data_IF_082659628005
#
_entry.id   IF_082659628005
#
_cell.length_a   1.000
_cell.length_b   1.000
_cell.length_c   1.000
_cell.angle_alpha   90.00
_cell.angle_beta   90.00
_cell.angle_gamma   90.00
#
_symmetry.space_group_name_H-M   'P 1'
#
loop_
_entity.id
_entity.type
_entity.pdbx_description
1 polymer ?
#
# COMPACT_ATOMS: atom_id res chain seq x y z
N UNK A 1 18.17 19.60 0.03
CA UNK A 1 19.95 19.10 -0.36
C UNK A 1 19.92 18.28 -1.45
N UNK A 2 19.62 18.47 -2.87
CA UNK A 2 19.11 17.49 -3.66
C UNK A 2 19.93 16.16 -3.90
N UNK A 3 19.59 15.06 -3.21
CA UNK A 3 20.12 13.49 -4.01
C UNK A 3 20.15 13.20 -5.27
N UNK A 4 21.14 13.83 -5.40
CA UNK A 4 21.70 13.91 -7.02
C UNK A 4 22.33 12.23 -7.03
N UNK A 5 21.24 11.14 -7.88
CA UNK A 5 21.32 9.62 -7.29
C UNK A 5 22.06 9.65 -8.79
N UNK A 6 23.23 10.05 -9.48
CA UNK A 6 24.16 9.94 -10.74
C UNK A 6 23.93 8.19 -10.64
N UNK A 7 23.26 7.23 -11.24
CA UNK A 7 23.20 6.17 -11.76
C UNK A 7 23.25 5.84 -13.13
N UNK A 8 25.05 5.97 -13.50
CA UNK A 8 25.16 5.72 -14.97
C UNK A 8 23.83 5.58 -15.97
N UNK A 9 24.11 6.09 -17.02
CA UNK A 9 22.88 4.79 -18.49
C UNK A 9 21.61 4.51 -18.22
N UNK A 10 20.37 5.45 -18.25
CA UNK A 10 19.49 4.96 -18.38
C UNK A 10 19.42 3.95 -19.20
N UNK A 11 19.91 2.77 -18.80
CA UNK A 11 19.19 1.53 -20.14
C UNK A 11 17.78 1.87 -20.49
N UNK A 12 17.23 2.15 -21.08
CA UNK A 12 15.92 2.79 -21.83
C UNK A 12 15.14 1.37 -21.61
N UNK A 13 14.30 0.87 -20.56
CA UNK A 13 13.75 0.43 -19.84
C UNK A 13 12.39 0.05 -21.12
N UNK A 14 12.00 -1.69 -21.08
CA UNK A 14 10.83 -1.68 -21.66
C UNK A 14 9.51 -0.92 -21.61
N UNK A 15 9.71 -0.43 -20.49
CA UNK A 15 9.05 0.92 -19.62
C UNK A 15 8.94 2.01 -20.44
N UNK A 16 10.17 2.35 -20.07
CA UNK A 16 10.78 3.89 -21.17
C UNK A 16 10.00 3.56 -22.07
N UNK A 17 10.77 2.64 -23.25
CA UNK A 17 10.33 2.64 -24.61
C UNK A 17 8.85 2.70 -24.96
N UNK A 18 7.85 2.07 -23.50
CA UNK A 18 6.49 2.42 -24.02
C UNK A 18 5.82 3.66 -24.00
N UNK A 19 6.74 4.44 -23.36
CA UNK A 19 6.45 5.84 -23.22
C UNK A 19 6.89 6.38 -24.44
N UNK A 20 7.58 6.38 -24.95
CA UNK A 20 8.23 6.88 -26.03
C UNK A 20 7.87 6.23 -26.97
N UNK A 21 6.60 4.97 -27.30
CA UNK A 21 5.67 4.64 -28.31
C UNK A 21 3.98 5.41 -28.17
N UNK A 22 3.89 5.78 -27.15
CA UNK A 22 2.82 6.65 -26.96
C UNK A 22 2.32 7.63 -27.13
N UNK A 23 3.98 8.50 -27.08
CA UNK A 23 4.39 9.56 -28.37
C UNK A 23 3.74 10.08 -29.57
N UNK A 24 4.45 8.41 -30.25
CA UNK A 24 4.22 8.56 -31.69
C UNK A 24 2.88 7.90 -32.39
N UNK A 25 2.42 6.69 -31.30
CA UNK A 25 1.99 5.91 -31.83
C UNK A 25 0.25 5.61 -31.36
N UNK A 26 -0.65 6.48 -32.35
CA UNK A 26 -2.58 6.40 -31.45
C UNK A 26 -2.73 5.06 -31.15
N UNK A 27 -2.81 4.21 -32.11
CA UNK A 27 -3.22 2.68 -31.11
C UNK A 27 -2.01 2.33 -29.98
N UNK A 28 -1.27 2.54 -29.81
CA UNK A 28 -0.25 1.94 -28.38
C UNK A 28 -1.05 2.65 -27.26
N UNK A 29 -1.55 4.08 -27.52
CA UNK A 29 -2.05 5.36 -26.74
C UNK A 29 -3.53 4.57 -26.15
N UNK A 30 -4.20 3.82 -26.99
CA UNK A 30 -5.34 2.67 -26.94
C UNK A 30 -5.05 1.66 -25.55
N UNK A 31 -4.07 0.92 -25.52
CA UNK A 31 -3.92 -0.40 -24.93
C UNK A 31 -2.59 0.30 -23.29
N UNK A 32 -3.02 -0.70 -23.00
CA UNK A 32 -2.59 -1.06 -21.40
C UNK A 32 -1.00 -1.95 -21.53
N UNK A 33 0.27 -1.67 -20.67
CA UNK A 33 1.33 -2.35 -20.96
C UNK A 33 1.48 -3.54 -20.87
N UNK A 34 0.17 -4.26 -20.60
CA UNK A 34 -0.10 -5.91 -20.44
C UNK A 34 -0.35 -6.31 -21.79
N UNK A 35 -1.28 -5.14 -22.35
CA UNK A 35 -1.50 -5.33 -23.82
C UNK A 35 -0.21 -4.88 -25.19
N UNK A 36 0.46 -4.36 -24.67
CA UNK A 36 1.48 -4.17 -25.30
C UNK A 36 2.30 -5.08 -26.37
N UNK A 37 2.26 -6.33 -25.65
CA UNK A 37 3.25 -7.54 -26.53
C UNK A 37 2.14 -8.11 -26.97
N UNK A 38 1.09 -7.95 -27.28
CA UNK A 38 0.46 -8.57 -28.35
C UNK A 38 0.06 -7.91 -29.58
N UNK A 39 0.42 -6.89 -29.66
CA UNK A 39 0.34 -6.09 -30.72
C UNK A 39 1.81 -5.31 -31.06
N UNK A 40 2.64 -5.36 -30.10
CA UNK A 40 4.23 -4.90 -30.56
C UNK A 40 5.31 -5.78 -30.25
N UNK A 41 6.30 -6.05 -31.03
CA UNK A 41 7.50 -6.90 -30.43
C UNK A 41 8.25 -5.90 -29.76
N UNK A 42 8.99 -6.13 -29.02
CA UNK A 42 9.91 -5.49 -28.35
C UNK A 42 11.37 -5.44 -28.52
N UNK A 43 11.99 -4.79 -29.60
CA UNK A 43 13.52 -4.99 -29.87
C UNK A 43 15.01 -4.41 -29.07
N UNK A 44 15.32 -5.69 -28.35
CA UNK A 44 15.95 -4.98 -27.67
C UNK A 44 17.72 -4.72 -27.69
N UNK A 45 17.99 -4.49 -29.47
CA UNK A 45 18.68 -4.12 -29.59
C UNK A 45 18.67 -2.29 -29.94
N UNK A 46 17.56 -2.31 -30.60
CA UNK A 46 17.05 -0.92 -30.80
C UNK A 46 16.56 -0.02 -29.38
N UNK A 47 16.26 -1.01 -28.18
CA UNK A 47 15.25 -0.91 -27.26
C UNK A 47 14.07 0.21 -27.47
N UNK A 48 13.12 -0.37 -28.30
CA UNK A 48 11.80 0.08 -28.72
C UNK A 48 10.83 -0.98 -29.18
N UNK A 49 9.00 -0.60 -29.30
CA UNK A 49 8.54 -1.50 -29.12
C UNK A 49 8.69 -1.12 -30.89
N UNK A 50 8.42 -1.90 -31.73
CA UNK A 50 7.71 -2.20 -32.95
C UNK A 50 6.61 -3.02 -33.02
N UNK A 51 5.70 -1.94 -34.24
CA UNK A 51 4.08 -3.45 -34.44
C UNK A 51 4.61 -4.82 -35.09
N UNK A 52 3.75 -5.58 -34.82
CA UNK A 52 3.86 -7.34 -34.86
C UNK A 52 3.23 -7.15 -36.31
N UNK A 53 3.89 -8.07 -36.71
CA UNK A 53 3.32 -8.05 -38.51
C UNK A 53 3.05 -9.56 -38.22
N UNK A 54 3.60 -10.81 -37.55
CA UNK A 54 2.64 -12.02 -37.19
C UNK A 54 2.41 -12.11 -35.81
N UNK A 55 1.73 -13.37 -35.56
CA UNK A 55 1.68 -13.92 -34.13
C UNK A 55 0.85 -13.34 -33.02
N UNK A 56 0.69 -14.12 -32.11
CA UNK A 56 0.15 -12.92 -30.71
C UNK A 56 1.51 -13.67 -29.50
N UNK A 57 1.56 -12.42 -28.72
CA UNK A 57 2.25 -12.63 -27.45
C UNK A 57 1.12 -12.40 -26.35
N UNK A 58 1.68 -13.09 -25.32
CA UNK A 58 0.42 -12.30 -23.86
C UNK A 58 1.92 -11.92 -22.90
N UNK A 59 1.71 -10.55 -22.82
CA UNK A 59 2.57 -9.58 -21.67
C UNK A 59 1.99 -10.08 -20.31
N UNK A 60 3.32 -10.61 -20.06
CA UNK A 60 3.57 -10.58 -18.59
C UNK A 60 4.50 -9.76 -17.81
N UNK A 61 3.95 -8.84 -16.37
CA UNK A 61 4.11 -7.98 -15.38
C UNK A 61 5.14 -8.72 -15.02
N UNK A 62 6.30 -8.43 -14.19
CA UNK A 62 6.93 -9.22 -12.77
C UNK A 62 6.02 -9.19 -11.61
N UNK A 63 6.29 -10.27 -10.66
CA UNK A 63 5.60 -10.12 -9.76
C UNK A 63 6.46 -9.19 -8.63
N UNK A 64 5.32 -8.45 -8.00
CA UNK A 64 5.94 -7.29 -6.55
C UNK A 64 4.88 -7.57 -5.56
N UNK A 65 5.64 -8.12 -5.02
CA UNK A 65 5.41 -7.92 -3.60
C UNK A 65 4.57 -6.71 -2.92
N UNK A 66 3.46 -6.99 -2.05
CA UNK A 66 2.68 -5.88 -1.47
C UNK A 66 3.69 -4.94 -0.65
N UNK A 67 4.25 -5.26 0.15
CA UNK A 67 5.55 -4.98 1.18
C UNK A 67 6.61 -4.04 0.45
N UNK A 68 6.43 -4.24 -1.41
CA UNK A 68 7.30 -2.99 -1.79
C UNK A 68 6.14 -2.21 -2.48
N UNK A 69 5.47 -1.65 -1.77
CA UNK A 69 4.10 -0.67 -2.05
C UNK A 69 4.43 0.23 -3.82
N UNK A 70 5.06 0.62 -3.53
CA UNK A 70 5.60 1.52 -4.89
C UNK A 70 5.25 0.56 -6.06
N UNK A 71 6.08 -0.23 -6.32
CA UNK A 71 6.18 -1.49 -7.15
C UNK A 71 4.91 -2.24 -7.08
N UNK A 72 4.33 -2.82 -6.20
CA UNK A 72 3.01 -3.23 -6.43
C UNK A 72 1.52 -2.53 -6.35
N UNK A 73 1.74 -1.16 -6.41
CA UNK A 73 0.87 -0.06 -7.24
C UNK A 73 0.88 0.30 -8.49
N UNK A 74 2.23 0.56 -8.77
CA UNK A 74 2.52 0.37 -10.41
C UNK A 74 1.88 -0.39 -11.07
N UNK A 75 2.36 -1.76 -10.21
CA UNK A 75 1.73 -3.15 -11.32
C UNK A 75 0.64 -3.03 -11.26
N UNK A 76 -0.45 -2.51 -10.49
CA UNK A 76 -1.90 -3.03 -10.35
C UNK A 76 -2.23 -1.44 -11.69
N UNK A 77 -1.56 -0.27 -11.72
CA UNK A 77 -1.77 0.93 -12.70
C UNK A 77 -1.65 0.81 -13.81
N UNK A 78 -0.21 -0.32 -13.96
CA UNK A 78 -0.40 -0.92 -15.90
C UNK A 78 -1.07 -1.90 -16.15
N UNK A 79 -2.10 -2.44 -15.44
CA UNK A 79 -3.66 -3.26 -16.01
C UNK A 79 -4.72 -2.28 -16.28
N UNK A 80 -4.24 -0.86 -16.28
CA UNK A 80 -5.39 -0.33 -16.03
C UNK A 80 -5.47 1.48 -17.34
N UNK A 81 -4.15 1.85 -16.91
CA UNK A 81 -3.87 2.93 -17.32
C UNK A 81 -3.11 2.63 -19.09
N UNK A 82 -3.58 3.69 -19.66
CA UNK A 82 -3.91 3.49 -21.25
C UNK A 82 -2.67 5.18 -21.74
N UNK A 83 -2.00 4.58 -22.64
CA UNK A 83 -0.93 5.78 -23.51
C UNK A 83 -0.57 6.61 -22.26
N UNK A 84 0.05 6.62 -20.89
CA UNK A 84 1.15 6.74 -20.39
C UNK A 84 2.38 7.36 -21.05
N UNK A 85 2.57 8.52 -21.04
CA UNK A 85 3.92 9.23 -21.75
C UNK A 85 4.92 9.41 -20.80
N UNK A 86 4.78 9.60 -19.06
CA UNK A 86 5.65 9.55 -17.87
C UNK A 86 5.08 8.86 -16.59
N UNK A 87 6.07 8.69 -16.04
CA UNK A 87 5.65 8.00 -14.53
C UNK A 87 4.31 8.83 -14.00
N UNK A 88 4.66 10.14 -14.14
CA UNK A 88 3.50 10.87 -13.67
C UNK A 88 1.94 10.90 -14.18
N UNK A 89 2.13 10.79 -15.39
CA UNK A 89 1.06 10.30 -15.73
C UNK A 89 0.02 8.65 -15.46
N UNK A 90 1.34 7.68 -15.00
CA UNK A 90 0.56 6.53 -14.48
C UNK A 90 0.12 7.24 -13.32
N UNK A 91 0.10 8.27 -12.51
CA UNK A 91 -0.12 8.41 -11.32
C UNK A 91 -1.54 9.60 -11.66
N UNK A 92 -1.73 9.70 -12.77
CA UNK A 92 -2.61 11.26 -13.09
C UNK A 92 -3.88 10.73 -13.23
N UNK A 93 -5.49 10.78 -12.37
CA UNK A 93 -6.25 10.44 -12.65
C UNK A 93 -7.51 11.83 -13.11
N UNK A 94 -8.31 11.53 -13.90
CA UNK A 94 -8.89 13.18 -14.03
C UNK A 94 -8.26 14.13 -14.23
N UNK A 95 -7.53 14.28 -14.75
CA UNK A 95 -6.48 15.90 -14.51
C UNK A 95 -6.13 15.92 -13.21
N UNK A 96 -5.90 15.16 -12.02
CA UNK A 96 -5.41 15.20 -11.03
C UNK A 96 -4.24 14.27 -10.90
N UNK A 97 -2.96 14.97 -10.74
CA UNK A 97 -1.41 14.08 -10.09
C UNK A 97 -1.39 13.75 -8.77
N UNK A 98 -1.55 12.41 -8.50
CA UNK A 98 -1.07 12.04 -7.01
C UNK A 98 -0.07 11.84 -6.25
N UNK A 99 0.64 11.68 -5.71
CA UNK A 99 1.99 11.73 -4.70
C UNK A 99 2.34 10.52 -4.82
N UNK A 100 1.04 9.45 -4.81
CA UNK A 100 2.05 7.99 -4.80
C UNK A 100 0.86 6.83 -5.89
N UNK A 101 1.50 6.01 -6.09
CA UNK A 101 1.06 5.01 -6.92
C UNK A 101 -0.36 4.12 -6.15
N UNK A 102 -0.47 4.44 -4.95
CA UNK A 102 -1.54 3.92 -4.39
C UNK A 102 -2.39 4.91 -3.97
N UNK A 103 -2.17 6.43 -4.19
CA UNK A 103 -3.34 7.30 -3.67
C UNK A 103 -3.80 7.15 -5.16
N UNK A 104 -3.36 7.13 -6.28
CA UNK A 104 -3.72 7.02 -7.56
C UNK A 104 -4.57 5.68 -8.00
N UNK A 105 -4.68 4.44 -7.38
CA UNK A 105 -5.12 3.58 -7.26
C UNK A 105 -6.52 4.17 -6.28
N UNK A 106 -6.80 4.29 -5.36
CA UNK A 106 -7.26 4.46 -4.32
C UNK A 106 -8.23 5.10 -5.30
N UNK A 107 -7.97 6.68 -5.94
CA UNK A 107 -9.23 7.60 -6.56
C UNK A 107 -9.23 7.15 -7.74
N UNK A 108 -8.94 5.73 -8.17
CA UNK A 108 -9.75 5.05 -9.35
C UNK A 108 -10.21 4.30 -8.78
N UNK A 109 -10.62 4.04 -7.55
CA UNK A 109 -11.43 2.99 -6.08
C UNK A 109 -11.21 1.17 -7.17
N UNK A 110 -9.58 1.02 -7.03
CA UNK A 110 -9.07 -0.19 -7.55
C UNK A 110 -8.58 -0.83 -6.23
N UNK A 111 -8.50 -0.30 -5.03
CA UNK A 111 -8.40 -0.44 -3.45
C UNK A 111 -10.08 -0.64 -3.11
N UNK A 112 -10.08 -1.47 -2.16
CA UNK A 112 -11.03 -1.51 -1.00
C UNK A 112 -10.94 -1.16 -0.39
N UNK A 113 -12.04 -0.32 0.48
CA UNK A 113 -12.16 0.63 1.42
C UNK A 113 -11.97 -0.39 2.73
N UNK A 114 -11.03 -0.14 3.74
CA UNK A 114 -10.94 -0.47 4.83
C UNK A 114 -11.90 -0.34 6.27
N UNK A 115 -13.08 0.29 5.67
CA UNK A 115 -14.31 0.72 6.51
C UNK A 115 -14.80 -0.64 7.42
N UNK A 116 -15.50 -1.69 6.51
CA UNK A 116 -15.63 -2.67 7.03
C UNK A 116 -14.85 -3.51 8.50
N UNK A 117 -12.97 -3.39 8.57
CA UNK A 117 -12.32 -3.78 9.43
C UNK A 117 -12.84 -2.54 10.76
N UNK A 118 -13.06 -1.37 10.21
CA UNK A 118 -12.92 -0.09 11.26
C UNK A 118 -14.73 -0.62 11.93
N UNK A 119 -16.15 -1.22 10.96
CA UNK A 119 -16.86 -1.20 11.34
C UNK A 119 -17.06 -2.20 12.45
N UNK A 120 -16.35 -3.41 12.27
CA UNK A 120 -16.36 -4.52 12.63
C UNK A 120 -15.58 -4.20 14.15
N UNK A 121 -14.28 -3.56 14.48
CA UNK A 121 -13.70 -3.20 15.50
C UNK A 121 -14.94 -2.35 16.55
N UNK A 122 -15.78 -1.24 15.83
CA UNK A 122 -16.67 -0.46 16.65
C UNK A 122 -17.78 -1.40 17.07
N UNK A 123 -18.24 -2.49 16.23
CA UNK A 123 -19.29 -2.88 16.53
C UNK A 123 -18.50 -4.18 17.86
N UNK A 124 -17.58 -4.71 17.52
CA UNK A 124 -16.60 -5.67 18.99
C UNK A 124 -16.52 -4.90 20.34
N UNK A 125 -16.03 -3.34 20.14
CA UNK A 125 -15.75 -2.90 21.43
C UNK A 125 -17.13 -2.56 22.47
N UNK A 126 -18.35 -3.06 21.81
CA UNK A 126 -20.03 -2.99 22.97
C UNK A 126 -19.54 -4.69 23.95
N UNK A 127 -18.82 -5.77 22.83
CA UNK A 127 -19.24 -7.13 23.33
C UNK A 127 -17.58 -7.67 23.86
N UNK A 128 -16.77 -7.23 23.60
CA UNK A 128 -15.31 -7.83 23.36
C UNK A 128 -14.39 -6.80 24.70
N UNK A 129 -13.83 -7.32 25.45
CA UNK A 129 -12.98 -6.62 25.63
C UNK A 129 -11.69 -6.31 24.85
N UNK A 130 -11.20 -4.92 25.72
CA UNK A 130 -10.22 -4.44 24.86
C UNK A 130 -8.98 -4.95 24.41
N UNK A 131 -8.57 -6.36 25.43
CA UNK A 131 -7.36 -7.04 25.01
C UNK A 131 -8.00 -7.94 23.86
N UNK A 132 -8.97 -8.36 23.66
CA UNK A 132 -9.51 -9.01 22.35
C UNK A 132 -9.54 -8.49 21.29
N UNK A 133 -10.28 -6.51 21.12
CA UNK A 133 -9.86 -5.98 20.15
C UNK A 133 -8.77 -5.56 19.57
N UNK A 134 -7.53 -5.53 20.61
CA UNK A 134 -6.16 -5.56 20.19
C UNK A 134 -5.52 -7.04 20.04
N UNK A 135 -5.97 -8.39 20.37
CA UNK A 135 -5.46 -9.12 19.21
C UNK A 135 -6.25 -9.29 18.33
N UNK A 136 -7.51 -9.12 17.74
CA UNK A 136 -7.93 -8.84 16.59
C UNK A 136 -7.35 -8.09 15.66
N UNK A 137 -6.81 -6.79 16.02
CA UNK A 137 -6.15 -6.04 15.22
C UNK A 137 -4.77 -6.32 14.49
N UNK A 138 -4.19 -7.20 15.72
CA UNK A 138 -2.65 -7.64 15.23
C UNK A 138 -3.06 -9.12 14.26
N UNK A 139 -4.07 -9.91 14.57
CA UNK A 139 -4.50 -10.70 13.56
C UNK A 139 -4.56 -10.25 12.21
N UNK A 140 -5.67 -8.92 12.21
CA UNK A 140 -5.20 -8.27 10.66
C UNK A 140 -4.10 -7.73 10.22
N UNK A 141 -3.11 -7.04 11.17
CA UNK A 141 -1.98 -6.95 10.29
C UNK A 141 -1.42 -7.85 10.26
N UNK A 142 -1.30 -8.79 11.12
CA UNK A 142 0.12 -10.14 10.62
C UNK A 142 -0.47 -11.25 9.03
N UNK A 143 -2.14 -10.83 8.78
CA UNK A 143 -2.53 -11.50 7.33
C UNK A 143 -2.07 -10.68 6.36
N UNK A 144 -1.41 -9.20 6.46
CA UNK A 144 -1.83 -8.55 5.51
C UNK A 144 -3.34 -7.50 5.24
N UNK A 145 -4.22 -7.92 5.68
CA UNK A 145 -5.45 -7.90 5.38
C UNK A 145 -6.09 -6.30 5.25
N UNK A 146 -5.71 -5.46 5.90
CA UNK A 146 -6.01 -3.93 5.52
C UNK A 146 -5.20 -3.57 4.49
N UNK A 147 -5.73 -3.14 3.55
CA UNK A 147 -4.95 -1.92 2.65
C UNK A 147 -4.12 -0.60 3.37
N UNK A 148 -4.77 -0.10 4.45
CA UNK A 148 -4.46 1.22 4.60
C UNK A 148 -4.44 0.87 6.44
N UNK A 149 -3.73 0.03 6.85
CA UNK A 149 -4.03 0.04 8.36
C UNK A 149 -3.98 0.92 9.41
N UNK A 150 -2.99 1.68 9.03
CA UNK A 150 -2.88 3.30 9.37
C UNK A 150 -4.10 4.26 9.28
N UNK A 151 -5.18 4.10 8.53
CA UNK A 151 -6.64 4.70 8.24
C UNK A 151 -7.22 3.77 9.59
N UNK A 152 -7.50 2.69 9.48
CA UNK A 152 -7.75 1.52 10.48
C UNK A 152 -7.64 2.07 11.96
N UNK A 153 -6.77 2.28 12.14
CA UNK A 153 -5.68 2.29 13.56
C UNK A 153 -6.23 3.87 13.80
N UNK A 154 -6.39 4.84 13.11
CA UNK A 154 -6.28 6.19 13.18
C UNK A 154 -7.72 6.41 14.06
N UNK A 155 -9.14 5.77 13.03
CA UNK A 155 -10.51 5.81 13.78
C UNK A 155 -10.61 4.68 15.18
N UNK A 156 -9.98 3.34 15.43
CA UNK A 156 -10.48 2.53 16.54
C UNK A 156 -9.32 2.72 16.97
N UNK A 157 -7.94 3.00 17.52
CA UNK A 157 -7.04 3.54 18.54
C UNK A 157 -7.76 3.43 20.11
N UNK A 158 -8.86 4.45 19.65
CA UNK A 158 -9.62 4.99 21.44
C UNK A 158 -10.12 3.64 21.94
N UNK A 159 -10.35 2.83 21.37
CA UNK A 159 -11.99 1.50 22.15
C UNK A 159 -10.78 0.41 21.92
N UNK A 160 -9.48 0.42 21.13
CA UNK A 160 -8.87 -0.20 21.42
C UNK A 160 -7.51 0.28 22.46
N UNK A 161 -7.61 1.08 23.15
CA UNK A 161 -6.65 1.51 24.26
C UNK A 161 -6.91 2.43 25.24
N UNK A 162 -8.48 2.32 25.33
CA UNK A 162 -9.58 2.47 26.31
C UNK A 162 -8.85 1.66 28.07
N UNK A 163 -8.73 0.68 27.97
CA UNK A 163 -8.19 0.01 28.91
C UNK A 163 -6.69 0.36 29.73
N UNK A 164 -6.07 0.99 28.82
CA UNK A 164 -4.84 0.80 28.87
C UNK A 164 -4.10 2.22 30.17
N UNK A 165 -4.87 3.15 30.40
CA UNK A 165 -4.75 4.13 31.60
C UNK A 165 -4.80 3.44 32.61
N UNK A 166 -6.47 2.60 32.90
CA UNK A 166 -6.68 1.81 34.09
C UNK A 166 -5.24 0.73 34.08
N UNK A 167 -4.74 0.17 33.18
CA UNK A 167 -4.33 -0.74 33.87
C UNK A 167 -3.05 -0.02 34.33
N UNK A 168 -2.04 0.83 33.61
CA UNK A 168 -1.12 1.20 34.26
C UNK A 168 -0.82 2.27 35.37
N UNK A 169 -2.22 2.55 35.68
CA UNK A 169 -2.54 2.91 37.11
C UNK A 169 -2.64 1.59 38.07
N UNK A 170 -3.33 0.78 37.74
CA UNK A 170 -3.09 -0.25 38.50
C UNK A 170 -1.78 -1.12 38.96
N UNK A 171 -0.43 -1.28 37.87
CA UNK A 171 0.52 -1.59 37.71
C UNK A 171 1.43 -0.52 38.39
N UNK A 172 1.81 0.43 38.45
CA UNK A 172 2.46 1.04 39.03
C UNK A 172 2.13 2.01 40.81
N UNK A 173 1.19 1.08 40.82
CA UNK A 173 0.23 1.65 42.20
C UNK A 173 0.07 2.73 42.13
N UNK A 174 0.18 3.80 41.54
CA UNK A 174 -0.27 5.26 41.51
C UNK A 174 -1.45 5.65 41.26
N UNK A 175 -2.44 6.32 41.70
CA UNK A 175 -3.61 6.40 41.75
C UNK A 175 -3.83 8.37 40.29
N UNK A 176 -2.59 8.85 40.63
CA UNK A 176 -2.78 9.91 39.71
C UNK A 176 -2.48 10.57 39.01
N UNK A 177 -1.49 9.26 38.20
CA UNK A 177 -1.56 9.23 36.75
C UNK A 177 -1.92 9.54 36.12
N UNK A 178 -2.45 10.96 35.14
CA UNK A 178 -2.75 11.55 33.64
C UNK A 178 -1.68 10.77 33.01
N UNK A 179 -2.04 9.76 32.01
CA UNK A 179 -1.48 9.56 30.99
C UNK A 179 -2.07 10.44 30.13
N UNK A 180 -1.69 11.90 29.65
CA UNK A 180 -1.90 12.20 28.52
C UNK A 180 -2.32 11.87 27.12
N UNK A 181 -3.45 10.99 27.24
CA UNK A 181 -3.43 10.13 25.88
C UNK A 181 -4.23 10.99 24.52
N UNK A 182 -3.37 11.95 24.35
CA UNK A 182 -3.43 13.21 23.07
C UNK A 182 -2.31 12.83 21.70
N UNK A 183 -1.44 11.95 22.53
CA UNK A 183 0.11 11.83 21.58
C UNK A 183 -0.39 10.83 21.17
N UNK A 184 -0.74 10.36 19.68
CA UNK A 184 -1.04 9.19 19.12
C UNK A 184 0.44 7.77 19.36
N UNK A 185 1.63 8.97 18.96
CA UNK A 185 3.08 8.34 18.98
C UNK A 185 3.01 7.53 19.98
N UNK A 186 2.66 8.05 20.99
CA UNK A 186 3.10 7.79 22.55
C UNK A 186 1.74 6.50 23.06
N UNK A 187 0.59 7.09 22.40
CA UNK A 187 -0.82 5.67 22.53
C UNK A 187 -0.02 4.31 21.60
N UNK A 188 -0.05 4.90 20.27
CA UNK A 188 0.94 3.63 19.68
C UNK A 188 2.34 3.01 20.11
N UNK A 189 3.49 3.58 20.46
CA UNK A 189 4.28 2.97 20.96
C UNK A 189 3.58 2.17 22.41
N UNK A 190 2.79 2.77 23.21
CA UNK A 190 2.78 1.65 24.17
C UNK A 190 1.11 0.92 23.99
N UNK A 191 0.70 1.09 23.33
CA UNK A 191 -0.10 -0.18 22.68
C UNK A 191 0.14 -0.97 21.26
N UNK A 192 1.82 -0.53 21.35
CA UNK A 192 2.64 -1.57 20.22
C UNK A 192 3.35 -2.32 21.40
N UNK A 193 4.30 -1.88 22.59
CA UNK A 193 4.19 -1.96 23.23
C UNK A 193 3.79 -3.45 23.94
N UNK A 194 2.48 -3.30 24.27
CA UNK A 194 1.54 -4.12 25.28
C UNK A 194 0.96 -5.38 23.70
N UNK A 195 0.91 -4.98 22.49
CA UNK A 195 0.57 -5.60 21.23
C UNK A 195 1.46 -6.70 20.71
N UNK A 196 3.19 -6.05 21.12
CA UNK A 196 4.05 -7.07 21.01
C UNK A 196 4.60 -7.82 22.35
N UNK A 197 4.06 -7.37 23.55
CA UNK A 197 4.03 -8.68 24.68
C UNK A 197 3.06 -9.67 24.53
N UNK A 198 1.74 -9.22 24.00
CA UNK A 198 0.33 -10.03 23.75
C UNK A 198 0.78 -11.11 22.30
N UNK A 199 1.38 -10.39 21.11
CA UNK A 199 2.23 -11.02 19.97
C UNK A 199 3.10 -12.39 20.54
N UNK A 200 3.73 -11.60 21.87
CA UNK A 200 4.89 -13.19 22.44
C UNK A 200 4.06 -14.05 22.87
N UNK A 201 2.95 -13.35 23.60
CA UNK A 201 2.06 -14.73 24.24
C UNK A 201 1.88 -15.64 23.73
N UNK A 202 0.95 -15.23 22.31
CA UNK A 202 -0.06 -15.95 21.44
C UNK A 202 1.38 -16.83 20.46
N UNK A 203 2.41 -17.00 20.70
CA UNK A 203 3.70 -17.34 19.89
C UNK A 203 4.14 -18.52 21.37
N UNK A 204 3.65 -18.18 22.20
CA UNK A 204 4.14 -19.22 23.19
C UNK A 204 5.85 -18.80 23.70
N UNK A 205 6.46 -18.12 23.38
CA UNK A 205 7.59 -17.56 23.69
C UNK A 205 7.96 -16.78 24.64
N UNK A 206 8.14 -17.52 25.70
CA UNK A 206 8.62 -17.28 27.24
C UNK A 206 9.91 -16.88 27.05
N UNK A 207 10.53 -15.81 27.46
CA UNK A 207 12.09 -15.23 27.89
C UNK A 207 12.00 -15.76 29.70
#
# INVERSE_FOLDING_TARGET
>A
MEKVVTCKLIEKTMMLAWFQLNLVNAKARELTYVQIPNFFVYIAKEKRWKERETGFAIGRINYAPRKIEDAYYCRVLLNVVRGPTSFNDIKTYNGVLYPSYKDSCYARGLLEDDQEYIDDIMRRSFTCSEAQLRQLFVTMLNSDSPTSPEVVWNKTWEVLCDDIEMTKRSELNRPGIELMTRDLASVFFVCFTILYDDIYKLFGLRI
#
